data_IF_124612804232
#
_entry.id   IF_124612804232
#
_cell.length_a   1.000
_cell.length_b   1.000
_cell.length_c   1.000
_cell.angle_alpha   90.00
_cell.angle_beta   90.00
_cell.angle_gamma   90.00
#
_symmetry.space_group_name_H-M   'P 1'
#
loop_
_entity.id
_entity.type
_entity.pdbx_description
1 polymer ?
#
# COMPACT_ATOMS: atom_id res chain seq x y z
N UNK A 1 -16.56 12.71 -0.49
CA UNK A 1 -16.49 11.53 -0.06
C UNK A 1 -15.62 10.14 -0.53
N UNK A 2 -15.22 9.95 -0.08
CA UNK A 2 -14.33 8.99 -1.19
C UNK A 2 -13.37 7.49 -0.20
N UNK A 3 -13.79 5.96 -0.94
CA UNK A 3 -12.97 5.26 -0.50
C UNK A 3 -11.76 4.61 -1.52
N UNK A 4 -10.88 4.32 -0.61
CA UNK A 4 -10.07 3.92 -1.69
C UNK A 4 -10.01 2.26 -0.80
N UNK A 5 -10.14 1.19 -2.40
CA UNK A 5 -10.50 -0.14 -2.24
C UNK A 5 -9.34 -0.59 -3.31
N UNK A 6 -8.72 -2.04 -2.48
CA UNK A 6 -8.25 -2.67 -3.46
C UNK A 6 -8.46 -4.44 -3.22
N UNK A 7 -9.76 -4.68 -3.85
CA UNK A 7 -9.09 -5.90 -4.11
C UNK A 7 -8.63 -6.75 -4.26
N UNK A 8 -8.43 -8.03 -4.06
CA UNK A 8 -7.19 -9.21 -4.51
C UNK A 8 -8.47 -10.39 -4.31
N UNK A 9 -7.94 -11.58 -4.59
CA UNK A 9 -8.37 -12.49 -4.98
C UNK A 9 -7.79 -13.73 -4.20
N UNK A 10 -8.44 -13.90 -3.17
CA UNK A 10 -7.66 -14.92 -2.17
C UNK A 10 -6.67 -16.33 -2.92
N UNK A 11 -5.87 -16.13 -2.25
CA UNK A 11 -4.37 -16.84 -2.64
C UNK A 11 -3.83 -16.55 -4.22
N UNK A 12 -3.91 -14.91 -4.61
CA UNK A 12 -3.73 -14.84 -5.89
C UNK A 12 -2.02 -14.53 -5.72
N UNK A 13 -1.28 -14.18 -6.71
CA UNK A 13 -0.37 -13.18 -6.63
C UNK A 13 -0.33 -12.23 -7.72
N UNK A 14 -0.24 -11.12 -7.36
CA UNK A 14 -0.41 -9.98 -8.27
C UNK A 14 0.46 -8.53 -8.10
N UNK A 15 0.61 -7.81 -8.37
CA UNK A 15 1.22 -6.46 -8.66
C UNK A 15 0.60 -5.18 -8.98
N UNK A 16 0.45 -4.49 -7.97
CA UNK A 16 -0.52 -3.47 -8.02
C UNK A 16 0.36 -2.30 -7.79
N UNK A 17 -0.20 -1.17 -9.06
CA UNK A 17 0.79 0.34 -9.15
C UNK A 17 -0.37 1.14 -8.95
N UNK A 18 0.47 1.62 -8.38
CA UNK A 18 -0.13 3.53 -7.79
C UNK A 18 0.50 4.82 -7.79
N UNK A 19 -0.54 5.45 -7.78
CA UNK A 19 0.13 6.98 -8.24
C UNK A 19 -0.28 7.69 -7.23
N UNK A 20 0.74 8.67 -6.82
CA UNK A 20 0.40 9.28 -5.33
C UNK A 20 0.69 11.27 -6.44
N UNK A 21 -0.85 11.55 -5.91
CA UNK A 21 -0.68 13.40 -6.12
C UNK A 21 -0.39 14.02 -5.21
N UNK A 22 0.03 15.23 -5.35
CA UNK A 22 -0.12 16.30 -3.96
C UNK A 22 -0.97 17.14 -4.82
N UNK A 23 -2.17 18.02 -4.38
CA UNK A 23 -2.08 18.81 -4.64
C UNK A 23 -2.86 19.11 -6.46
N UNK A 24 -2.82 18.13 -6.45
CA UNK A 24 -3.42 17.78 -8.12
C UNK A 24 -2.00 17.54 -9.12
N UNK A 25 -0.74 17.55 -8.21
CA UNK A 25 0.49 17.58 -9.25
C UNK A 25 1.09 15.95 -8.86
N UNK A 26 1.57 15.39 -9.60
CA UNK A 26 2.51 13.98 -9.57
C UNK A 26 3.69 14.82 -8.49
N UNK A 27 3.74 13.71 -7.02
CA UNK A 27 4.51 14.00 -6.12
C UNK A 27 5.83 13.41 -6.54
N UNK A 28 6.65 13.82 -6.11
CA UNK A 28 8.23 13.60 -6.27
C UNK A 28 8.86 12.51 -4.98
N UNK A 29 8.60 10.92 -5.49
CA UNK A 29 8.67 10.49 -4.53
C UNK A 29 10.63 9.32 -4.29
N UNK A 30 11.70 10.44 -5.07
CA UNK A 30 12.84 10.27 -4.92
C UNK A 30 13.49 10.21 -3.78
N UNK A 31 12.84 10.83 -2.51
CA UNK A 31 13.42 10.82 -1.27
C UNK A 31 12.53 10.20 -0.38
N UNK A 32 11.67 9.48 -0.88
CA UNK A 32 10.60 8.85 0.53
C UNK A 32 10.91 6.85 0.08
N UNK A 33 10.74 6.60 1.07
CA UNK A 33 9.99 4.61 0.88
C UNK A 33 8.37 5.32 1.68
N UNK A 34 8.01 3.48 0.90
CA UNK A 34 6.44 3.61 1.20
C UNK A 34 6.23 2.32 2.04
N UNK A 35 5.78 2.73 3.11
CA UNK A 35 5.10 1.66 4.10
C UNK A 35 3.78 1.33 3.53
N UNK A 36 3.31 -0.03 3.29
CA UNK A 36 2.07 -0.51 2.73
C UNK A 36 1.62 -1.64 4.18
N UNK A 37 0.86 -1.30 4.72
CA UNK A 37 0.55 -2.49 5.83
C UNK A 37 -0.75 -2.19 5.73
N UNK A 38 -1.38 -3.69 5.83
CA UNK A 38 -2.83 -4.38 6.16
C UNK A 38 -3.00 -5.31 7.29
N UNK A 39 -4.08 -4.56 8.03
CA UNK A 39 -4.08 -4.35 9.35
C UNK A 39 -5.85 -5.05 9.90
N UNK A 40 -5.97 -6.04 10.37
CA UNK A 40 -7.28 -6.30 11.01
C UNK A 40 -8.07 -5.87 11.24
N UNK A 41 -7.61 -4.43 12.01
CA UNK A 41 -8.28 -3.49 12.58
C UNK A 41 -7.89 -2.13 12.25
N UNK A 42 -8.70 -1.02 12.37
CA UNK A 42 -7.91 -0.24 12.15
C UNK A 42 -7.24 0.76 13.29
N UNK A 43 -6.71 0.18 14.10
CA UNK A 43 -5.79 0.47 15.60
C UNK A 43 -4.73 0.66 15.53
N UNK A 44 -3.90 1.44 15.89
CA UNK A 44 -2.67 2.09 15.65
C UNK A 44 -1.53 0.85 15.88
N UNK A 45 -2.17 -0.02 17.53
CA UNK A 45 -1.27 -1.06 17.66
C UNK A 45 -1.71 -2.19 17.22
N UNK A 46 -2.51 -2.18 16.01
CA UNK A 46 -3.00 -3.72 15.66
C UNK A 46 -1.77 -4.33 14.89
N UNK A 47 -1.37 -5.51 15.36
CA UNK A 47 -0.42 -5.95 14.31
C UNK A 47 -0.94 -6.01 12.82
N UNK A 48 0.16 -5.93 12.16
CA UNK A 48 0.34 -5.64 10.43
C UNK A 48 0.17 -7.19 9.83
N UNK A 49 -1.08 -8.13 9.44
CA UNK A 49 -0.64 -9.19 8.53
C UNK A 49 0.07 -8.80 7.26
N UNK A 50 0.00 -8.02 6.38
CA UNK A 50 0.92 -7.58 5.36
C UNK A 50 1.84 -6.60 6.11
N UNK A 51 3.12 -6.65 5.65
CA UNK A 51 4.06 -5.21 6.20
C UNK A 51 4.79 -4.86 5.08
N UNK A 52 4.95 -3.96 4.16
CA UNK A 52 5.86 -4.09 3.01
C UNK A 52 6.51 -2.93 3.27
N UNK A 53 7.99 -2.69 2.87
CA UNK A 53 9.09 -1.26 2.73
C UNK A 53 9.53 -1.26 1.15
N UNK A 54 8.92 -0.49 0.65
CA UNK A 54 9.03 0.29 -0.78
C UNK A 54 9.87 0.89 -0.98
N UNK A 55 10.92 0.85 -1.68
CA UNK A 55 12.13 2.05 -1.95
C UNK A 55 12.35 2.24 -4.00
N UNK A 56 12.95 3.13 -4.01
CA UNK A 56 13.55 3.27 -5.55
C UNK A 56 14.21 1.88 -5.69
N UNK A 57 14.96 1.08 -4.39
CA UNK A 57 15.83 0.39 -4.44
C UNK A 57 15.49 -1.29 -4.41
N UNK A 58 14.31 -1.79 -4.11
CA UNK A 58 13.43 -2.71 -3.26
C UNK A 58 13.44 -3.48 -4.70
N UNK A 59 13.14 -4.92 -4.11
CA UNK A 59 12.90 -5.79 -5.17
C UNK A 59 11.38 -6.08 -5.44
N UNK A 60 11.25 -5.63 -6.69
CA UNK A 60 10.12 -5.38 -7.33
C UNK A 60 9.00 -6.97 -7.21
N UNK A 61 10.13 -8.26 -7.62
CA UNK A 61 9.34 -9.54 -7.20
C UNK A 61 9.22 -9.82 -6.06
N UNK A 62 9.24 -9.42 -4.87
CA UNK A 62 9.05 -9.73 -3.58
C UNK A 62 8.16 -8.71 -2.87
N UNK A 63 8.51 -7.46 -2.96
CA UNK A 63 8.25 -6.27 -1.95
C UNK A 63 7.28 -4.89 -2.98
N UNK A 64 7.87 -5.24 -4.24
CA UNK A 64 7.37 -3.82 -4.85
C UNK A 64 8.77 -2.84 -4.83
N UNK A 65 8.08 -1.88 -5.73
CA UNK A 65 9.61 -0.78 -6.16
C UNK A 65 8.57 0.67 -6.11
N UNK A 66 9.25 1.79 -5.92
CA UNK A 66 9.22 3.04 -6.66
C UNK A 66 9.82 3.01 -7.69
N UNK A 67 8.83 2.65 -8.58
CA UNK A 67 9.79 2.35 -9.77
C UNK A 67 9.93 3.54 -11.02
N UNK A 68 8.74 4.77 -10.46
CA UNK A 68 8.61 5.99 -11.45
C UNK A 68 8.43 7.14 -10.39
N UNK A 69 9.73 7.32 -9.62
CA UNK A 69 9.61 8.23 -8.52
C UNK A 69 9.13 9.95 -8.46
N UNK A 70 9.72 10.41 -9.58
CA UNK A 70 9.56 11.85 -9.95
C UNK A 70 8.23 11.72 -10.83
N UNK A 71 7.57 10.89 -10.91
CA UNK A 71 5.93 10.59 -11.15
C UNK A 71 5.07 10.14 -10.20
N UNK A 72 5.57 10.09 -9.31
CA UNK A 72 5.06 9.70 -8.07
C UNK A 72 4.08 8.29 -7.96
N UNK A 73 4.73 7.31 -9.05
CA UNK A 73 4.45 5.74 -9.26
C UNK A 73 5.42 4.91 -8.44
N UNK A 74 4.51 4.13 -7.75
CA UNK A 74 5.25 2.62 -7.42
C UNK A 74 4.02 1.49 -7.24
N UNK A 75 4.65 0.70 -7.49
CA UNK A 75 4.13 -1.06 -7.43
C UNK A 75 4.63 -1.62 -5.81
N UNK A 76 2.99 -2.24 -5.86
CA UNK A 76 3.34 -3.32 -4.44
C UNK A 76 2.95 -4.43 -5.03
N UNK A 77 4.38 -5.66 -4.74
CA UNK A 77 3.81 -6.55 -4.64
C UNK A 77 3.09 -7.72 -4.13
N UNK A 78 2.25 -7.85 -4.32
CA UNK A 78 1.37 -9.24 -3.18
C UNK A 78 1.80 -10.96 -3.36
N UNK A 79 2.53 -11.26 -3.11
CA UNK A 79 2.44 -13.04 -2.96
C UNK A 79 1.58 -13.70 -2.53
N UNK A 80 1.56 -14.93 -2.77
CA UNK A 80 0.48 -15.81 -2.28
C UNK A 80 0.49 -15.51 -1.11
N UNK A 81 1.36 -15.58 0.24
CA UNK A 81 1.21 -15.35 1.25
C UNK A 81 0.49 -14.29 2.09
N UNK A 82 0.50 -12.96 0.92
CA UNK A 82 -0.32 -11.49 1.46
C UNK A 82 -1.72 -11.67 0.87
N UNK A 83 -2.01 -12.74 0.47
CA UNK A 83 -3.55 -12.63 0.28
C UNK A 83 -4.51 -14.16 0.55
N UNK A 84 -3.39 -14.64 1.33
CA UNK A 84 -4.04 -16.34 1.59
C UNK A 84 -5.14 -16.40 3.14
N UNK A 85 -5.19 -14.93 3.46
CA UNK A 85 -5.76 -14.22 4.65
C UNK A 85 -7.33 -14.63 4.30
N UNK A 86 -8.11 -14.71 5.50
CA UNK A 86 -9.95 -15.41 5.30
C UNK A 86 -10.38 -14.08 4.09
N UNK A 87 -11.47 -14.20 3.61
CA UNK A 87 -12.01 -13.76 2.90
C UNK A 87 -12.73 -12.46 3.71
N UNK A 88 -13.08 -11.11 3.22
CA UNK A 88 -13.22 -10.22 4.27
C UNK A 88 -12.61 -8.52 3.91
N UNK A 89 -13.02 -8.00 4.28
CA UNK A 89 -12.49 -6.49 4.94
C UNK A 89 -11.38 -6.41 5.77
N UNK A 90 -10.18 -5.79 5.40
CA UNK A 90 -9.06 -5.36 6.19
C UNK A 90 -8.84 -4.01 6.14
N UNK A 91 -8.54 -3.37 6.84
CA UNK A 91 -7.47 -2.13 6.79
C UNK A 91 -6.18 -1.69 6.23
N UNK A 92 -6.22 -0.89 5.06
CA UNK A 92 -5.30 -0.60 4.32
C UNK A 92 -4.17 0.64 4.68
N UNK A 93 -3.38 0.39 4.83
CA UNK A 93 -2.54 1.70 5.49
C UNK A 93 -1.33 1.48 4.52
N UNK A 94 -1.32 2.83 3.59
CA UNK A 94 -0.37 3.42 2.94
C UNK A 94 0.59 4.90 3.46
N UNK A 95 1.57 4.91 3.46
CA UNK A 95 2.49 6.02 4.88
C UNK A 95 3.75 6.23 3.78
N UNK A 96 3.76 7.59 3.62
CA UNK A 96 4.90 7.93 2.99
C UNK A 96 6.13 8.46 4.34
N UNK A 97 7.62 7.47 4.02
CA UNK A 97 8.40 7.78 5.18
C UNK A 97 9.89 8.32 4.72
N UNK A 98 10.09 9.74 5.86
CA UNK A 98 11.34 10.33 5.36
C UNK A 98 11.86 10.43 6.44
N UNK A 99 13.11 10.04 6.82
CA UNK A 99 14.34 10.49 7.86
C UNK A 99 13.57 10.39 9.35
N UNK A 100 12.39 9.17 9.19
CA UNK A 100 12.13 9.49 10.60
C UNK A 100 10.90 9.50 10.56
N UNK A 101 10.25 10.76 9.60
CA UNK A 101 9.19 11.04 9.90
C UNK A 101 8.08 10.01 9.27
N UNK A 102 6.90 9.91 9.42
CA UNK A 102 5.91 8.92 9.09
C UNK A 102 4.56 10.08 8.55
N UNK A 103 4.35 9.77 7.23
CA UNK A 103 3.04 10.46 6.82
C UNK A 103 1.76 9.80 6.14
N UNK A 104 1.08 9.74 6.89
CA UNK A 104 -0.10 8.44 6.21
C UNK A 104 -0.97 8.75 4.99
N UNK A 105 -1.19 8.37 3.85
CA UNK A 105 -1.44 9.01 3.14
C UNK A 105 -3.00 8.10 2.55
N UNK A 106 -3.12 7.03 3.04
CA UNK A 106 -4.39 6.70 2.82
C UNK A 106 -5.36 7.01 3.55
N UNK A 107 -5.25 7.86 4.60
CA UNK A 107 -5.82 8.43 5.85
C UNK A 107 -6.12 9.91 4.89
N UNK A 108 -5.52 10.54 3.82
CA UNK A 108 -5.82 11.53 3.70
C UNK A 108 -6.70 12.00 2.24
N UNK A 109 -6.25 11.11 1.65
CA UNK A 109 -6.99 10.69 0.38
C UNK A 109 -8.21 10.13 0.38
N UNK A 110 -8.86 9.76 1.40
CA UNK A 110 -9.99 8.99 1.69
C UNK A 110 -10.76 8.76 2.82
N UNK A 111 -11.64 8.85 3.49
CA UNK A 111 -12.20 8.34 4.39
C UNK A 111 -12.34 6.52 4.93
N UNK A 112 -12.10 5.86 4.17
CA UNK A 112 -11.66 4.85 4.44
C UNK A 112 -10.98 3.77 3.42
N UNK A 113 -10.05 3.25 4.15
CA UNK A 113 -8.94 2.63 3.03
C UNK A 113 -9.13 0.75 3.30
N UNK A 114 -9.02 0.43 2.38
CA UNK A 114 -9.66 -1.51 2.24
C UNK A 114 -9.01 -2.12 1.75
N UNK A 115 -8.10 -3.15 2.31
CA UNK A 115 -7.53 -4.35 1.70
C UNK A 115 -9.14 -5.55 1.95
N UNK A 116 -9.79 -5.89 0.45
CA UNK A 116 -10.63 -6.79 0.28
C UNK A 116 -10.27 -7.66 -0.22
N UNK A 117 -10.10 -8.91 0.42
CA UNK A 117 -9.82 -10.19 0.04
C UNK A 117 -10.88 -11.13 -0.60
N UNK A 118 -11.04 -11.45 -1.84
CA UNK A 118 -12.50 -11.65 -2.45
C UNK A 118 -11.86 -13.30 -2.36
N UNK A 119 -13.10 -14.66 -2.67
CA UNK A 119 -12.94 -15.47 -3.25
C UNK A 119 -12.99 -15.58 -4.45
N UNK A 120 -12.07 -16.72 -5.01
CA UNK A 120 -11.41 -16.96 -6.57
C UNK A 120 -12.44 -17.20 -6.81
#
# INVERSE_FOLDING_TARGET
>A
MSELKLPVKQGEEINVGFTIREEGNLMDLSSYSIRFQVKKAPLVNAPAIVDKLITTTSDINTVGMINYPLQGQFVVHLGVNDTSFPTGEYSLIIALEQEGLIDIISSKCCNKAIYKICEQ
#
